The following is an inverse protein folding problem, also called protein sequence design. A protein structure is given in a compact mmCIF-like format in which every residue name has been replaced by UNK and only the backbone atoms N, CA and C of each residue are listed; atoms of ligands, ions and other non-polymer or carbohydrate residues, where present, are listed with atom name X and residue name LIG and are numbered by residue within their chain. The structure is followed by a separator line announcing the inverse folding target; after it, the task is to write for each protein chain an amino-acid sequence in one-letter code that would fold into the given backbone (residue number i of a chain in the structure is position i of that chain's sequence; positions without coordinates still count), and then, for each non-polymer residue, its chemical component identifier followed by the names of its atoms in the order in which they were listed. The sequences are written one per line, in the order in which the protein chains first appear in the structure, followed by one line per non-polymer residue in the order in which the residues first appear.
data_IF_675812040322
#
_entry.id   IF_675812040322
#
_cell.length_a   1.000
_cell.length_b   1.000
_cell.length_c   1.000
_cell.angle_alpha   90.00
_cell.angle_beta   90.00
_cell.angle_gamma   90.00
#
_symmetry.space_group_name_H-M   'P 1'
#
loop_
_entity.id
_entity.type
_entity.pdbx_description
1 polymer ?
#
# COMPACT_ATOMS: atom_id res chain seq x y z
N UNK A 1 -40.49 13.57 -46.89
CA UNK A 1 -40.00 14.72 -45.80
C UNK A 1 -40.48 14.74 -44.66
N UNK A 2 -40.09 13.91 -43.65
CA UNK A 2 -40.44 14.84 -42.22
C UNK A 2 -39.55 14.37 -40.91
N UNK A 3 -38.57 14.55 -40.63
CA UNK A 3 -37.42 14.98 -39.83
C UNK A 3 -38.30 15.06 -38.17
N UNK A 4 -38.04 14.08 -37.34
CA UNK A 4 -37.99 13.57 -35.97
C UNK A 4 -38.71 12.85 -35.57
N UNK A 5 -37.88 12.22 -34.65
CA UNK A 5 -37.89 12.74 -32.84
C UNK A 5 -36.79 12.12 -32.78
N UNK A 6 -35.50 12.40 -32.56
CA UNK A 6 -34.33 12.65 -31.63
C UNK A 6 -34.97 12.60 -29.80
N UNK A 7 -35.02 11.38 -29.32
CA UNK A 7 -34.89 11.58 -27.92
C UNK A 7 -35.29 9.95 -27.05
N UNK A 8 -34.56 9.47 -27.17
CA UNK A 8 -34.23 8.70 -26.08
C UNK A 8 -32.78 8.04 -25.56
N UNK A 9 -32.35 8.90 -25.23
CA UNK A 9 -31.23 8.83 -24.62
C UNK A 9 -32.20 9.15 -22.75
N UNK A 10 -32.10 7.99 -22.63
CA UNK A 10 -32.56 7.45 -21.36
C UNK A 10 -31.14 7.96 -20.35
N UNK A 11 -31.16 8.81 -19.63
CA UNK A 11 -30.45 9.32 -18.33
C UNK A 11 -30.08 7.93 -17.89
N UNK A 12 -29.17 7.02 -18.28
CA UNK A 12 -28.51 5.81 -17.26
C UNK A 12 -27.56 6.70 -16.33
N UNK A 13 -28.36 6.78 -15.30
CA UNK A 13 -27.12 7.69 -14.04
C UNK A 13 -26.06 6.21 -13.72
N UNK A 14 -25.29 6.65 -14.41
CA UNK A 14 -23.49 6.10 -13.79
C UNK A 14 -23.22 6.92 -12.73
N UNK A 15 -24.27 5.69 -11.63
CA UNK A 15 -23.80 5.75 -10.32
C UNK A 15 -22.54 5.70 -9.86
N UNK A 16 -21.44 6.61 -9.73
CA UNK A 16 -20.34 6.43 -9.25
C UNK A 16 -20.42 6.58 -7.84
N UNK A 17 -20.67 5.05 -7.37
CA UNK A 17 -20.95 4.57 -5.87
C UNK A 17 -20.02 4.58 -5.83
N UNK A 18 -18.91 5.59 -4.93
CA UNK A 18 -17.57 5.35 -4.31
C UNK A 18 -18.25 4.60 -3.01
N UNK A 19 -17.37 3.23 -3.25
CA UNK A 19 -17.85 2.54 -2.17
C UNK A 19 -17.69 3.29 -0.88
N UNK A 20 -18.21 3.54 -0.08
CA UNK A 20 -18.19 3.91 1.38
C UNK A 20 -17.32 3.20 1.89
N UNK A 21 -16.03 3.75 2.63
CA UNK A 21 -15.07 2.88 3.63
C UNK A 21 -15.40 2.93 4.92
N UNK A 22 -15.85 1.28 4.92
CA UNK A 22 -16.80 0.94 6.85
C UNK A 22 -15.63 1.56 7.62
N UNK A 23 -16.06 2.41 9.17
CA UNK A 23 -16.09 2.90 9.32
C UNK A 23 -15.20 1.67 10.77
N UNK A 24 -13.82 1.12 10.42
CA UNK A 24 -13.32 0.88 11.48
C UNK A 24 -12.97 0.86 12.68
N UNK A 25 -13.86 0.33 13.39
CA UNK A 25 -14.08 0.20 15.21
C UNK A 25 -12.41 0.92 15.68
N UNK A 26 -11.67 0.92 16.82
CA UNK A 26 -10.59 1.13 17.48
C UNK A 26 -9.57 0.08 17.40
N UNK A 27 -10.36 -1.01 17.73
CA UNK A 27 -10.09 -2.31 17.87
C UNK A 27 -9.70 -2.49 16.44
N UNK A 28 -10.37 -3.05 15.29
CA UNK A 28 -9.69 -2.89 14.36
C UNK A 28 -8.98 -2.27 13.60
N UNK A 29 -8.85 -0.66 13.86
CA UNK A 29 -7.61 -0.18 13.45
C UNK A 29 -6.56 -0.25 14.10
N UNK A 30 -6.39 -0.74 15.21
CA UNK A 30 -5.12 -1.40 15.91
C UNK A 30 -4.93 -2.71 15.48
N UNK A 31 -5.84 -4.03 15.17
CA UNK A 31 -5.62 -4.63 14.68
C UNK A 31 -4.85 -4.61 13.45
N UNK A 32 -5.22 -3.93 12.27
CA UNK A 32 -4.89 -3.74 11.24
C UNK A 32 -3.23 -3.23 10.91
N UNK A 33 -2.88 -2.63 12.36
CA UNK A 33 -2.06 -1.38 12.63
C UNK A 33 -0.72 -2.93 13.08
N UNK A 34 -1.23 -4.10 14.06
CA UNK A 34 -0.15 -5.00 14.29
C UNK A 34 -0.45 -5.74 12.97
N UNK A 35 -0.85 -5.82 12.45
CA UNK A 35 -1.13 -6.88 10.43
C UNK A 35 0.26 -5.71 9.85
N UNK A 36 0.49 -4.85 9.98
CA UNK A 36 1.33 -3.87 9.28
C UNK A 36 2.79 -4.33 10.12
N UNK A 37 2.69 -3.77 11.22
CA UNK A 37 3.61 -4.33 11.89
C UNK A 37 3.95 -5.52 11.84
N UNK A 38 3.66 -6.85 11.70
CA UNK A 38 3.76 -7.96 11.25
C UNK A 38 4.81 -8.27 10.30
N UNK A 39 4.35 -7.87 9.41
CA UNK A 39 4.76 -7.92 7.80
C UNK A 39 5.94 -7.05 7.68
N UNK A 40 6.16 -5.70 8.61
CA UNK A 40 7.23 -4.99 8.06
C UNK A 40 8.42 -5.97 9.32
N UNK A 41 7.83 -6.57 10.11
CA UNK A 41 9.62 -7.23 11.18
C UNK A 41 9.65 -8.79 9.89
N UNK A 42 8.76 -9.18 9.59
CA UNK A 42 9.02 -10.76 8.61
C UNK A 42 9.82 -9.39 7.39
N UNK A 43 9.37 -8.50 6.71
CA UNK A 43 10.47 -7.98 5.65
C UNK A 43 11.68 -7.23 6.22
N UNK A 44 11.93 -6.84 7.65
CA UNK A 44 13.19 -6.37 8.18
C UNK A 44 14.08 -7.86 8.35
N UNK A 45 13.60 -8.92 8.81
CA UNK A 45 14.17 -10.26 8.70
C UNK A 45 14.48 -10.66 7.53
N UNK A 46 14.14 -10.84 6.49
CA UNK A 46 14.17 -11.11 5.27
C UNK A 46 15.36 -10.37 4.81
N UNK A 47 14.85 -9.02 5.09
CA UNK A 47 16.62 -8.17 4.72
C UNK A 47 17.48 -8.12 5.54
N UNK A 48 17.44 -8.44 6.61
CA UNK A 48 18.55 -8.89 7.39
C UNK A 48 19.13 -10.16 7.32
N UNK A 49 18.38 -10.98 6.58
CA UNK A 49 18.83 -12.68 5.82
C UNK A 49 19.40 -12.05 4.66
N UNK A 50 19.32 -11.50 3.85
CA UNK A 50 19.60 -11.00 2.26
C UNK A 50 20.75 -10.54 2.70
N UNK A 51 21.49 -10.91 2.33
CA UNK A 51 23.80 -10.63 2.34
C UNK A 51 23.78 -9.50 1.33
N UNK A 52 24.57 -8.69 2.08
CA UNK A 52 24.88 -7.08 1.55
C UNK A 52 25.35 -7.32 -0.14
N UNK A 53 25.72 -8.60 -0.38
CA UNK A 53 26.10 -9.14 -2.24
C UNK A 53 24.27 -8.84 -2.74
N UNK A 54 23.60 -9.32 -1.96
CA UNK A 54 22.17 -9.25 -3.23
C UNK A 54 21.70 -7.81 -3.12
N UNK A 55 22.14 -7.13 -1.95
CA UNK A 55 21.33 -5.69 -1.57
C UNK A 55 22.11 -5.11 -2.97
N UNK A 56 22.98 -5.54 -3.19
CA UNK A 56 24.12 -4.54 -3.96
C UNK A 56 23.87 -4.56 -5.62
N UNK A 57 23.61 -6.07 -5.98
CA UNK A 57 22.60 -6.11 -7.24
C UNK A 57 21.43 -5.53 -7.71
N UNK A 58 20.89 -5.72 -6.23
CA UNK A 58 19.30 -4.72 -6.14
C UNK A 58 19.39 -3.46 -6.63
N UNK A 59 21.12 -2.52 -6.56
CA UNK A 59 21.07 -1.29 -6.25
C UNK A 59 21.01 -0.93 -4.80
N UNK A 60 20.94 -1.53 -3.86
CA UNK A 60 20.68 -0.94 -2.71
C UNK A 60 21.73 -0.96 -2.04
N UNK A 61 21.97 0.31 -1.42
CA UNK A 61 22.97 0.23 -0.10
C UNK A 61 23.21 -0.99 1.02
N UNK A 62 23.75 -1.35 1.03
CA UNK A 62 23.93 -2.20 2.12
C UNK A 62 23.92 -1.71 3.34
N UNK A 63 24.61 -0.22 3.57
CA UNK A 63 24.79 0.43 4.83
C UNK A 63 22.91 0.93 4.85
N UNK A 64 22.32 1.83 3.96
CA UNK A 64 20.72 1.98 4.15
C UNK A 64 19.62 0.73 4.24
N UNK A 65 20.56 -0.14 4.22
CA UNK A 65 19.78 -1.53 4.81
C UNK A 65 19.90 -1.45 6.02
N UNK A 66 21.19 -1.42 6.11
CA UNK A 66 21.36 -1.78 7.68
C UNK A 66 20.91 -0.88 8.57
N UNK A 67 20.89 0.48 8.04
CA UNK A 67 19.88 1.72 8.81
C UNK A 67 18.40 1.75 9.29
N UNK A 68 17.83 0.96 7.75
CA UNK A 68 16.04 0.94 8.07
C UNK A 68 16.12 -0.43 8.97
N UNK A 69 17.03 -1.75 9.23
CA UNK A 69 17.22 -2.10 10.15
C UNK A 69 16.98 -2.07 11.71
N UNK A 70 17.60 -1.35 11.95
CA UNK A 70 17.99 -0.24 13.26
C UNK A 70 16.84 0.01 13.51
N UNK A 71 15.77 0.73 12.50
CA UNK A 71 15.04 1.28 12.95
C UNK A 71 13.38 0.63 13.69
N UNK A 72 12.80 1.07 14.54
CA UNK A 72 11.82 0.99 15.39
C UNK A 72 10.67 0.33 14.54
N UNK A 73 10.11 -0.84 14.44
CA UNK A 73 9.48 -1.71 13.65
C UNK A 73 8.08 -0.42 13.77
N UNK A 74 7.43 0.49 14.27
CA UNK A 74 6.45 1.52 13.97
C UNK A 74 7.01 2.30 12.92
N UNK A 75 7.71 2.79 13.15
CA UNK A 75 8.04 3.62 11.76
C UNK A 75 8.09 3.28 10.47
N UNK A 76 7.56 3.97 9.65
CA UNK A 76 7.33 3.63 8.20
C UNK A 76 8.34 3.73 7.48
N UNK A 77 8.98 2.44 6.70
CA UNK A 77 10.20 2.03 6.07
C UNK A 77 10.59 3.31 5.16
N UNK A 78 11.57 4.14 5.08
CA UNK A 78 11.85 4.85 4.20
C UNK A 78 12.07 4.05 2.89
N UNK A 79 12.03 5.44 2.07
CA UNK A 79 12.13 3.94 0.29
C UNK A 79 13.99 4.56 0.55
N UNK A 80 14.29 3.55 0.12
CA UNK A 80 15.90 2.74 -0.31
C UNK A 80 15.82 3.23 -1.76
N UNK A 81 16.59 4.16 -1.56
CA UNK A 81 17.71 4.46 -2.40
C UNK A 81 18.88 4.83 -2.64
#
# INVERSE_FOLDING_TARGET
MSVQSRNSFVHEPHRLATPATPRLTLTQRMAEMFVVWRGRIAARRYLAELDARSLREAGISPAAAAYECGKPFWQKMGTLR
#
